data_IF_019640421126
#
_entry.id   IF_019640421126
#
_cell.length_a   1.000
_cell.length_b   1.000
_cell.length_c   1.000
_cell.angle_alpha   90.00
_cell.angle_beta   90.00
_cell.angle_gamma   90.00
#
_symmetry.space_group_name_H-M   'P 1'
#
loop_
_entity.id
_entity.type
_entity.pdbx_description
1 polymer ?
#
# COMPACT_ATOMS: atom_id res chain seq x y z
N UNK A 1 -22.25 33.24 -29.36
CA UNK A 1 -21.78 32.78 -27.96
C UNK A 1 -22.15 31.20 -28.55
N UNK A 2 -20.89 30.57 -28.52
CA UNK A 2 -20.68 29.24 -28.51
C UNK A 2 -21.12 28.13 -27.10
N UNK A 3 -22.06 27.54 -26.73
CA UNK A 3 -22.21 26.78 -25.35
C UNK A 3 -21.19 25.49 -25.82
N UNK A 4 -20.36 25.79 -24.99
CA UNK A 4 -19.37 24.35 -25.05
C UNK A 4 -20.07 23.48 -23.71
N UNK A 5 -20.51 22.45 -24.70
CA UNK A 5 -21.33 21.36 -23.80
C UNK A 5 -19.70 20.80 -23.51
N UNK A 6 -19.33 20.68 -22.34
CA UNK A 6 -18.10 19.58 -21.86
C UNK A 6 -18.81 18.31 -21.58
N UNK A 7 -18.34 17.51 -22.81
CA UNK A 7 -18.24 15.86 -22.74
C UNK A 7 -17.29 15.38 -22.15
N UNK A 8 -18.29 14.69 -20.80
CA UNK A 8 -17.16 13.96 -19.98
C UNK A 8 -16.22 12.78 -21.03
N UNK A 9 -14.86 12.67 -21.46
CA UNK A 9 -13.86 12.11 -21.77
C UNK A 9 -14.51 10.33 -20.80
N UNK A 10 -14.17 9.44 -21.60
CA UNK A 10 -14.73 8.07 -20.78
C UNK A 10 -12.89 7.94 -20.77
N UNK A 11 -12.79 7.25 -19.26
CA UNK A 11 -11.40 7.02 -18.67
C UNK A 11 -11.56 5.54 -18.43
N UNK A 12 -10.56 4.84 -19.35
CA UNK A 12 -10.34 3.60 -18.91
C UNK A 12 -9.16 3.08 -17.90
N UNK A 13 -9.60 2.43 -16.73
CA UNK A 13 -8.49 1.71 -16.06
C UNK A 13 -7.36 0.32 -16.44
N UNK A 14 -6.50 1.08 -17.06
CA UNK A 14 -5.67 -0.11 -17.86
C UNK A 14 -5.01 -1.41 -17.06
N UNK A 15 -4.46 -0.70 -15.89
CA UNK A 15 -3.73 -1.35 -15.31
C UNK A 15 -4.11 -1.27 -13.53
N UNK A 16 -4.02 -2.09 -12.52
CA UNK A 16 -4.04 -2.21 -11.14
C UNK A 16 -3.71 -2.58 -10.43
N UNK A 17 -3.03 -2.26 -9.21
CA UNK A 17 -2.29 -2.97 -8.41
C UNK A 17 -2.31 -2.15 -6.65
N UNK A 18 -2.69 -3.31 -5.45
CA UNK A 18 -2.59 -3.15 -4.61
C UNK A 18 -2.42 -3.64 -3.07
N UNK A 19 -1.75 -3.30 -2.27
CA UNK A 19 -1.33 -4.24 -0.82
C UNK A 19 -2.69 -4.23 0.00
N UNK A 20 -3.51 -4.94 0.38
CA UNK A 20 -4.56 -5.21 0.94
C UNK A 20 -4.43 -6.11 2.72
N UNK A 21 -4.84 -6.00 3.28
CA UNK A 21 -4.76 -6.71 4.88
C UNK A 21 -5.09 -8.47 3.85
N UNK A 22 -4.55 -9.44 5.16
CA UNK A 22 -4.48 -10.68 4.71
C UNK A 22 -3.61 -11.01 3.36
N UNK A 23 -2.89 -10.89 2.90
CA UNK A 23 -2.28 -10.82 1.75
C UNK A 23 -2.72 -10.55 0.21
N UNK A 24 -3.65 -9.66 1.11
CA UNK A 24 -4.42 -9.91 -0.53
C UNK A 24 -3.71 -9.01 -1.66
N UNK A 25 -3.18 -9.16 -2.16
CA UNK A 25 -2.15 -8.45 -2.97
C UNK A 25 -2.56 -8.27 -5.00
N UNK A 26 -3.62 -9.17 -5.37
CA UNK A 26 -4.28 -9.79 -6.40
C UNK A 26 -6.12 -9.51 -6.59
N UNK A 27 -5.98 -8.96 -7.62
CA UNK A 27 -7.30 -9.37 -8.04
C UNK A 27 -8.49 -10.10 -7.85
N UNK A 28 -7.66 -11.38 -7.84
CA UNK A 28 -8.17 -12.30 -7.58
C UNK A 28 -8.63 -13.33 -6.14
N UNK A 29 -7.58 -13.07 -5.17
CA UNK A 29 -7.32 -12.85 -3.87
C UNK A 29 -8.73 -11.94 -2.97
N UNK A 30 -8.70 -10.61 -3.26
CA UNK A 30 -9.29 -9.36 -3.04
C UNK A 30 -11.27 -10.29 -3.65
N UNK A 31 -11.21 -10.54 -4.76
CA UNK A 31 -12.51 -10.62 -5.16
C UNK A 31 -13.53 -11.89 -4.35
N UNK A 32 -12.19 -12.94 -4.20
CA UNK A 32 -12.68 -14.05 -2.95
C UNK A 32 -12.94 -13.57 -1.85
N UNK A 33 -11.98 -12.70 -1.62
CA UNK A 33 -12.37 -12.18 -0.03
C UNK A 33 -13.83 -11.11 0.01
N UNK A 34 -13.76 -10.67 -1.07
CA UNK A 34 -15.36 -10.06 -1.02
C UNK A 34 -16.25 -10.76 -1.29
N UNK A 35 -16.75 -11.31 -1.62
CA UNK A 35 -17.79 -12.65 -2.18
C UNK A 35 -17.64 -13.40 -1.28
N UNK A 36 -16.56 -13.82 0.33
CA UNK A 36 -16.97 -14.24 0.98
C UNK A 36 -17.20 -13.75 2.04
N UNK A 37 -17.06 -12.40 1.82
CA UNK A 37 -17.72 -11.48 3.02
C UNK A 37 -16.82 -11.37 4.06
N UNK A 38 -15.47 -11.58 3.77
CA UNK A 38 -14.42 -12.21 5.13
C UNK A 38 -14.03 -10.91 5.31
N UNK A 39 -14.20 -10.57 6.97
CA UNK A 39 -13.08 -9.56 7.68
C UNK A 39 -11.87 -10.10 7.69
N UNK A 40 -11.01 -8.52 7.39
CA UNK A 40 -9.45 -8.35 7.51
C UNK A 40 -9.09 -7.91 9.07
N UNK A 41 -9.96 -8.03 9.89
CA UNK A 41 -9.93 -7.04 10.68
C UNK A 41 -8.93 -8.45 11.65
N UNK A 42 -7.12 -7.88 12.32
CA UNK A 42 -6.61 -8.40 13.60
C UNK A 42 -6.23 -7.60 14.47
N UNK A 43 -5.86 -8.11 15.25
CA UNK A 43 -5.25 -7.40 16.39
C UNK A 43 -3.86 -6.82 15.96
N UNK A 44 -3.27 -5.87 16.81
CA UNK A 44 -1.91 -5.16 16.05
C UNK A 44 -1.09 -6.22 16.45
N UNK A 45 -0.07 -6.37 15.39
CA UNK A 45 0.86 -6.98 15.05
C UNK A 45 2.21 -6.67 16.08
N UNK A 46 2.69 -7.69 16.99
CA UNK A 46 3.34 -7.35 18.00
C UNK A 46 4.43 -6.59 17.42
N UNK A 47 5.29 -6.57 16.22
CA UNK A 47 6.10 -6.05 15.59
C UNK A 47 6.18 -5.06 15.22
N UNK A 48 4.71 -4.52 15.64
CA UNK A 48 4.47 -2.90 15.43
C UNK A 48 4.33 -1.97 16.27
N UNK A 49 4.00 -2.63 17.59
CA UNK A 49 3.54 -2.12 18.93
C UNK A 49 3.23 -2.83 19.73
N UNK A 50 4.10 -2.97 20.59
CA UNK A 50 4.11 -3.30 22.22
C UNK A 50 2.40 -2.60 22.24
N UNK A 51 1.20 -3.19 22.36
CA UNK A 51 -0.11 -2.71 22.75
C UNK A 51 -0.35 -2.34 24.25
N UNK A 52 -0.10 -3.57 25.12
CA UNK A 52 0.07 -3.64 26.63
C UNK A 52 0.69 -2.50 27.49
N UNK A 53 1.38 -1.46 26.64
CA UNK A 53 1.74 -0.23 26.99
C UNK A 53 1.15 1.02 26.88
N UNK A 54 -0.21 0.64 26.03
CA UNK A 54 -0.78 1.81 25.37
C UNK A 54 -2.31 1.70 25.34
N UNK A 55 -2.70 0.58 25.32
CA UNK A 55 -4.27 0.23 24.99
C UNK A 55 -5.04 0.58 26.92
N UNK A 56 -5.80 1.90 26.86
CA UNK A 56 -6.23 1.79 27.76
C UNK A 56 -8.20 1.77 27.55
N UNK A 57 -8.52 0.64 28.14
CA UNK A 57 -10.08 0.98 27.55
C UNK A 57 -11.11 2.10 28.35
N UNK A 58 -10.56 2.61 29.36
CA UNK A 58 -10.92 4.43 29.40
C UNK A 58 -11.18 5.15 28.99
N UNK A 59 -12.14 5.26 27.59
CA UNK A 59 -12.63 6.19 26.73
C UNK A 59 -11.87 7.97 27.08
N UNK A 60 -12.34 8.22 28.71
CA UNK A 60 -12.03 9.57 29.40
C UNK A 60 -11.01 10.22 29.26
N UNK A 61 -9.44 9.16 29.18
CA UNK A 61 -8.60 9.56 29.66
C UNK A 61 -7.67 10.36 28.23
N UNK A 62 -7.20 11.63 28.74
CA UNK A 62 -5.81 12.14 27.65
C UNK A 62 -5.28 11.18 27.06
N UNK A 63 -4.67 10.84 25.81
CA UNK A 63 -3.80 10.03 25.53
C UNK A 63 -4.34 8.00 25.41
N UNK A 64 -6.01 7.63 25.36
CA UNK A 64 -6.29 6.53 25.52
C UNK A 64 -6.18 6.57 23.90
N UNK A 65 -5.80 4.96 23.13
CA UNK A 65 -6.16 4.37 22.48
C UNK A 65 -7.23 3.15 22.41
N UNK A 66 -8.71 3.67 21.99
CA UNK A 66 -9.50 2.86 22.49
C UNK A 66 -9.11 1.63 21.45
N UNK A 67 -9.04 1.32 19.46
CA UNK A 67 -8.99 0.61 18.83
C UNK A 67 -8.33 -0.99 19.70
N UNK A 68 -8.45 -1.96 20.11
CA UNK A 68 -7.95 -3.17 19.93
C UNK A 68 -7.17 -3.62 18.95
N UNK A 69 -7.57 -3.26 17.60
CA UNK A 69 -7.01 -3.49 16.67
C UNK A 69 -7.54 -3.19 15.16
N UNK A 70 -6.85 -3.39 14.09
CA UNK A 70 -7.25 -3.12 12.73
C UNK A 70 -6.91 -3.63 11.36
N UNK A 71 -6.78 -3.43 10.16
CA UNK A 71 -6.54 -4.07 9.12
C UNK A 71 -5.01 -3.96 8.75
N UNK A 72 -4.18 -4.63 8.84
CA UNK A 72 -2.65 -4.44 8.76
C UNK A 72 -2.37 -5.09 7.49
N UNK A 73 -1.10 -4.85 7.17
CA UNK A 73 -0.62 -5.25 5.65
C UNK A 73 0.08 -6.40 6.59
N UNK A 74 0.23 -7.78 5.44
CA UNK A 74 1.05 -8.62 6.06
C UNK A 74 2.62 -8.65 5.72
N UNK A 75 3.57 -8.98 5.92
CA UNK A 75 5.00 -9.01 5.77
C UNK A 75 5.82 -8.14 6.79
N UNK A 76 6.83 -7.76 6.49
CA UNK A 76 7.78 -6.58 6.94
C UNK A 76 7.22 -5.19 5.51
N UNK A 77 7.04 -4.35 6.29
CA UNK A 77 6.49 -3.18 5.65
C UNK A 77 7.99 -2.40 5.62
N UNK A 78 9.41 -2.47 6.13
CA UNK A 78 10.66 -2.29 5.78
C UNK A 78 11.58 -2.61 4.53
N UNK A 79 11.08 -3.98 4.13
CA UNK A 79 11.38 -4.68 2.88
C UNK A 79 10.84 -3.69 1.99
N UNK A 80 11.89 -3.43 0.62
CA UNK A 80 11.51 -2.44 0.05
C UNK A 80 13.22 -3.48 -1.08
N UNK A 81 12.78 -3.62 -2.20
CA UNK A 81 13.89 -3.94 -3.40
C UNK A 81 14.39 -2.22 -3.70
N UNK A 82 15.13 -1.57 -2.99
CA UNK A 82 16.36 -0.70 -3.24
C UNK A 82 16.61 -0.63 -4.08
N UNK A 83 17.65 -1.70 -4.88
CA UNK A 83 18.66 -1.98 -5.87
C UNK A 83 17.40 -2.00 -7.42
N UNK A 84 16.89 -2.25 -7.26
CA UNK A 84 15.19 -2.15 -8.23
C UNK A 84 15.46 -0.85 -8.62
N UNK A 85 14.91 0.16 -7.98
CA UNK A 85 14.67 1.38 -7.85
C UNK A 85 15.74 2.53 -8.07
N UNK A 86 17.03 2.02 -8.29
CA UNK A 86 18.42 2.48 -8.33
C UNK A 86 18.66 3.93 -7.21
N UNK A 87 17.93 3.12 -5.94
CA UNK A 87 18.25 3.75 -4.77
C UNK A 87 19.40 2.95 -3.61
N UNK A 88 20.06 4.02 -2.95
CA UNK A 88 20.86 3.26 -1.97
C UNK A 88 20.75 2.70 -0.84
N UNK A 89 21.31 2.44 0.06
CA UNK A 89 21.03 1.51 1.15
C UNK A 89 20.81 2.25 2.45
N UNK A 90 21.56 3.37 2.43
CA UNK A 90 21.43 4.71 3.36
C UNK A 90 20.31 5.40 2.84
N UNK A 91 19.58 5.64 1.90
CA UNK A 91 18.51 6.47 1.45
C UNK A 91 17.44 5.72 1.65
N UNK A 92 16.92 4.46 1.40
CA UNK A 92 16.34 3.89 1.38
C UNK A 92 15.62 3.45 2.90
N UNK A 93 16.30 3.69 3.69
CA UNK A 93 16.11 3.68 4.92
C UNK A 93 15.52 5.06 5.31
N UNK A 94 15.97 5.93 4.87
CA UNK A 94 15.24 7.09 4.82
C UNK A 94 13.81 7.82 4.69
N UNK A 95 13.40 6.77 3.43
CA UNK A 95 12.37 7.11 2.84
C UNK A 95 11.35 6.33 3.18
N UNK A 96 10.11 7.47 3.75
CA UNK A 96 8.90 6.60 4.34
C UNK A 96 8.63 5.37 4.00
N UNK A 97 7.84 4.35 4.39
CA UNK A 97 7.37 3.00 4.09
C UNK A 97 6.16 3.56 2.91
N UNK A 98 5.35 4.15 3.51
CA UNK A 98 3.58 4.21 2.27
C UNK A 98 4.62 4.93 1.39
N UNK A 99 5.92 5.93 0.71
CA UNK A 99 6.20 6.07 -0.37
C UNK A 99 6.94 4.81 -1.00
N UNK A 100 7.84 3.73 -0.27
CA UNK A 100 8.21 2.76 -0.93
C UNK A 100 6.98 2.09 -1.45
N UNK A 101 6.23 1.66 -0.71
CA UNK A 101 4.96 0.81 -0.98
C UNK A 101 4.17 1.32 -2.32
N UNK A 102 4.46 2.59 -2.09
CA UNK A 102 3.80 3.71 -3.35
C UNK A 102 4.55 3.32 -4.73
N UNK A 103 5.74 3.14 -4.55
CA UNK A 103 6.43 2.61 -5.85
C UNK A 103 6.83 1.32 -6.24
N UNK A 104 6.51 0.51 -5.32
CA UNK A 104 6.26 -1.18 -5.76
C UNK A 104 4.69 -1.29 -6.48
N UNK A 105 4.02 -0.24 -5.75
CA UNK A 105 2.26 -0.88 -6.32
C UNK A 105 2.09 0.22 -7.44
N UNK A 106 2.97 1.29 -7.45
CA UNK A 106 2.65 2.16 -9.10
C UNK A 106 3.22 0.87 -9.76
N UNK A 107 4.84 0.52 -10.02
CA UNK A 107 5.46 -0.10 -10.73
C UNK A 107 4.42 -1.51 -11.47
N UNK A 108 4.24 -2.18 -10.45
CA UNK A 108 2.92 -3.28 -10.44
C UNK A 108 2.20 -2.92 -11.79
N UNK A 109 1.19 -2.06 -11.42
CA UNK A 109 0.39 -1.37 -11.45
C UNK A 109 0.27 -1.49 -13.42
N UNK A 110 1.82 -0.19 -13.75
CA UNK A 110 2.08 0.00 -15.07
C UNK A 110 2.39 -1.48 -15.41
N UNK A 111 3.09 -2.44 -14.94
CA UNK A 111 2.84 -4.09 -15.97
C UNK A 111 1.72 -4.63 -16.13
N UNK A 112 1.13 -4.14 -15.11
CA UNK A 112 -0.61 -5.00 -15.13
C UNK A 112 -1.36 -4.39 -16.27
N UNK A 113 -0.71 -2.54 -16.76
CA UNK A 113 -1.84 -2.43 -17.47
C UNK A 113 -0.65 -2.57 -18.96
N UNK A 114 0.14 -3.52 -18.97
CA UNK A 114 1.08 -3.91 -20.10
C UNK A 114 1.96 -2.78 -20.89
N UNK A 115 2.29 -1.92 -19.73
CA UNK A 115 3.19 -1.03 -19.97
C UNK A 115 4.84 -1.29 -19.60
N UNK A 116 5.37 -1.23 -20.39
CA UNK A 116 7.02 -1.64 -20.35
C UNK A 116 7.85 -0.38 -19.44
N UNK A 117 8.05 -0.28 -18.57
CA UNK A 117 8.83 0.48 -17.92
C UNK A 117 10.43 0.61 -17.80
N UNK A 118 11.18 0.86 -18.86
CA UNK A 118 12.49 1.01 -19.18
C UNK A 118 13.23 2.27 -17.93
N UNK A 119 13.54 0.99 -16.89
CA UNK A 119 14.56 2.06 -16.27
C UNK A 119 15.57 2.19 -16.65
N UNK A 120 16.19 2.75 -16.87
CA UNK A 120 17.53 3.68 -17.53
C UNK A 120 18.38 2.84 -16.66
N UNK A 121 19.39 2.24 -17.18
CA UNK A 121 20.99 1.69 -16.41
C UNK A 121 21.58 2.91 -16.60
N UNK A 122 22.06 3.59 -15.34
CA UNK A 122 23.15 4.68 -15.30
C UNK A 122 24.37 3.64 -15.30
N UNK A 123 24.70 3.52 -16.71
CA UNK A 123 26.35 3.61 -16.93
C UNK A 123 27.16 3.96 -15.58
N UNK A 124 27.75 3.48 -14.74
CA UNK A 124 28.42 3.84 -13.60
C UNK A 124 30.66 4.15 -14.52
N UNK A 125 30.42 5.46 -14.42
CA UNK A 125 31.88 5.93 -14.70
C UNK A 125 32.75 5.68 -13.08
#
# INVERSE_FOLDING_TARGET
MAESSTKMESLAIIGLSFKFPQGMETADSLWKGLAASRSAWSSFPESRLNFDGVYDPDTGRLNSFPPKGAHFLNGDLGAFDAPFFTIGPNEAAEIDPQSRILLEVTYRALENGMFQCQLYETDQH
#
